data_IF_844462668346
#
_entry.id   IF_844462668346
#
_cell.length_a   1.000
_cell.length_b   1.000
_cell.length_c   1.000
_cell.angle_alpha   90.00
_cell.angle_beta   90.00
_cell.angle_gamma   90.00
#
_symmetry.space_group_name_H-M   'P 1'
#
loop_
_entity.id
_entity.type
_entity.pdbx_description
1 polymer ?
#
# COMPACT_ATOMS: atom_id res chain seq x y z
N UNK A 1 7.92 3.80 -34.71
CA UNK A 1 8.03 4.64 -33.65
C UNK A 1 6.91 4.75 -32.56
N UNK A 2 5.47 3.95 -32.61
CA UNK A 2 4.52 3.96 -31.53
C UNK A 2 4.39 2.88 -30.46
N UNK A 3 5.18 2.06 -30.80
CA UNK A 3 5.78 1.00 -29.60
C UNK A 3 6.25 1.37 -28.79
N UNK A 4 7.31 2.41 -28.57
CA UNK A 4 8.11 2.84 -27.07
C UNK A 4 7.23 3.56 -26.70
N UNK A 5 6.25 4.22 -27.63
CA UNK A 5 5.91 5.36 -26.97
C UNK A 5 4.28 4.79 -25.50
N UNK A 6 3.70 3.95 -26.67
CA UNK A 6 2.74 3.05 -25.71
C UNK A 6 3.03 2.24 -24.52
N UNK A 7 4.75 1.51 -24.29
CA UNK A 7 5.27 0.87 -23.60
C UNK A 7 5.55 1.89 -22.13
N UNK A 8 5.82 3.02 -22.63
CA UNK A 8 6.21 3.80 -21.81
C UNK A 8 4.69 4.26 -20.68
N UNK A 9 3.87 4.61 -21.82
CA UNK A 9 2.57 4.65 -20.62
C UNK A 9 1.83 3.63 -20.23
N UNK A 10 2.24 2.72 -20.72
CA UNK A 10 1.80 1.40 -19.88
C UNK A 10 2.33 1.56 -18.54
N UNK A 11 3.89 1.44 -18.72
CA UNK A 11 4.52 1.08 -17.54
C UNK A 11 4.51 2.63 -16.01
N UNK A 12 4.34 3.54 -16.79
CA UNK A 12 3.58 4.85 -15.94
C UNK A 12 2.21 4.41 -15.16
N UNK A 13 1.34 3.80 -15.94
CA UNK A 13 -0.10 3.59 -15.23
C UNK A 13 0.53 2.70 -14.32
N UNK A 14 0.94 1.16 -14.88
CA UNK A 14 0.93 0.35 -13.75
C UNK A 14 2.22 0.79 -12.21
N UNK A 15 2.70 2.10 -12.50
CA UNK A 15 4.09 1.93 -11.66
C UNK A 15 3.31 3.28 -10.56
N UNK A 16 2.77 3.94 -11.44
CA UNK A 16 1.43 5.00 -10.55
C UNK A 16 0.41 4.44 -9.67
N UNK A 17 -0.46 3.42 -10.64
CA UNK A 17 -1.68 2.93 -9.60
C UNK A 17 -0.79 1.95 -8.29
N UNK A 18 0.25 1.34 -8.96
CA UNK A 18 1.23 0.55 -7.48
C UNK A 18 2.14 1.58 -6.48
N UNK A 19 2.28 2.78 -6.81
CA UNK A 19 2.50 3.82 -5.74
C UNK A 19 1.57 3.83 -5.16
N UNK A 20 0.61 4.52 -5.39
CA UNK A 20 -0.64 5.18 -4.58
C UNK A 20 -0.79 3.96 -3.64
N UNK A 21 -1.41 3.02 -4.31
CA UNK A 21 -2.11 1.97 -3.38
C UNK A 21 -0.95 1.05 -2.46
N UNK A 22 0.46 0.67 -2.81
CA UNK A 22 1.28 0.52 -1.75
C UNK A 22 1.41 1.42 -0.87
N UNK A 23 1.63 2.59 -1.03
CA UNK A 23 1.92 3.91 0.27
C UNK A 23 0.66 4.19 0.95
N UNK A 24 -0.83 4.02 0.16
CA UNK A 24 -2.12 4.06 1.34
C UNK A 24 -2.05 2.88 2.05
N UNK A 25 -1.39 1.37 1.66
CA UNK A 25 -1.53 0.36 2.40
C UNK A 25 -0.36 0.51 3.72
N UNK A 26 0.77 0.78 3.24
CA UNK A 26 2.29 1.52 4.07
C UNK A 26 1.68 1.73 5.40
N UNK A 27 0.80 3.34 4.76
CA UNK A 27 0.73 3.89 6.00
C UNK A 27 -0.65 3.73 7.02
N UNK A 28 -1.39 2.97 6.27
CA UNK A 28 -2.36 2.22 7.32
C UNK A 28 -2.12 1.19 7.95
N UNK A 29 -1.12 0.36 7.61
CA UNK A 29 -0.52 -0.90 8.15
C UNK A 29 0.74 -0.19 8.77
N UNK A 30 1.47 0.52 8.89
CA UNK A 30 2.74 0.81 9.37
C UNK A 30 2.16 1.84 10.97
N UNK A 31 1.51 2.96 10.37
CA UNK A 31 0.58 3.73 11.31
C UNK A 31 -0.05 3.42 12.71
N UNK A 32 -1.20 2.73 11.83
CA UNK A 32 -1.89 1.40 12.46
C UNK A 32 -1.24 0.41 13.59
N UNK A 33 -0.25 0.23 13.24
CA UNK A 33 -0.37 -1.26 13.50
C UNK A 33 1.22 -1.36 14.54
N UNK A 34 2.69 -0.79 13.86
CA UNK A 34 3.73 -0.87 13.85
C UNK A 34 4.57 0.27 14.36
N UNK A 35 3.75 1.36 14.16
CA UNK A 35 4.68 2.79 14.39
C UNK A 35 4.86 3.10 15.67
N UNK A 36 4.03 3.21 16.85
CA UNK A 36 4.01 3.31 18.48
C UNK A 36 4.80 2.13 18.79
N UNK A 37 4.96 0.84 18.68
CA UNK A 37 5.75 0.18 19.21
C UNK A 37 7.74 0.42 18.50
N UNK A 38 8.03 0.63 17.20
CA UNK A 38 9.02 1.16 16.95
C UNK A 38 9.82 2.58 17.06
N UNK A 39 8.66 3.22 17.17
CA UNK A 39 9.26 4.52 18.12
C UNK A 39 9.35 4.18 19.41
N UNK A 40 8.80 4.03 20.43
CA UNK A 40 9.22 3.63 21.46
C UNK A 40 10.29 2.94 21.72
N UNK A 41 10.86 1.86 20.70
CA UNK A 41 11.72 0.82 20.91
C UNK A 41 13.18 1.64 20.50
N UNK A 42 13.09 2.81 19.27
CA UNK A 42 13.64 3.66 18.89
C UNK A 42 14.20 4.96 19.60
N UNK A 43 13.32 5.39 20.66
CA UNK A 43 13.26 6.68 21.01
C UNK A 43 14.32 7.00 22.23
N UNK A 44 14.54 6.05 22.71
CA UNK A 44 15.12 5.94 24.04
C UNK A 44 16.96 6.29 23.63
N UNK A 45 17.10 5.72 22.36
CA UNK A 45 18.81 5.09 21.71
C UNK A 45 19.54 6.50 22.10
N UNK A 46 20.90 6.52 22.95
CA UNK A 46 21.45 7.13 22.78
C UNK A 46 22.06 8.10 21.49
N UNK A 47 22.61 9.28 21.49
CA UNK A 47 23.45 9.79 20.68
C UNK A 47 22.05 9.74 18.76
N UNK A 48 21.50 8.61 18.52
CA UNK A 48 20.61 8.50 17.57
C UNK A 48 18.90 8.49 17.50
N UNK A 49 18.23 8.55 18.58
CA UNK A 49 17.43 7.74 18.92
C UNK A 49 16.22 9.03 18.34
N UNK A 50 15.97 10.52 18.15
CA UNK A 50 15.51 11.49 17.81
C UNK A 50 16.02 11.34 16.09
N UNK A 51 16.76 10.98 15.73
CA UNK A 51 17.16 11.04 14.26
C UNK A 51 16.35 10.01 13.71
N UNK A 52 16.56 8.77 14.36
CA UNK A 52 15.56 7.60 13.83
C UNK A 52 14.05 7.22 13.77
N UNK A 53 14.01 8.26 14.80
CA UNK A 53 12.49 8.76 15.23
C UNK A 53 11.99 9.51 13.68
N UNK A 54 12.42 10.53 13.94
CA UNK A 54 12.51 11.46 12.29
C UNK A 54 12.31 10.60 11.41
N UNK A 55 13.11 9.86 10.90
CA UNK A 55 13.40 8.82 9.82
C UNK A 55 11.75 8.15 9.78
N UNK A 56 11.81 7.44 10.96
CA UNK A 56 10.29 6.32 11.17
C UNK A 56 9.33 7.12 10.22
N UNK A 57 9.06 8.44 10.89
CA UNK A 57 7.87 9.42 10.41
C UNK A 57 7.35 9.56 8.96
N UNK A 58 9.17 10.33 8.53
CA UNK A 58 9.18 11.00 7.50
C UNK A 58 9.44 10.01 5.64
N UNK A 59 9.87 8.79 6.45
CA UNK A 59 10.13 7.42 5.53
C UNK A 59 8.35 7.10 5.16
N UNK A 60 7.78 7.05 5.88
CA UNK A 60 6.10 6.37 5.39
C UNK A 60 5.16 7.94 5.03
N UNK A 61 5.12 9.02 5.80
CA UNK A 61 4.46 9.94 5.40
C UNK A 61 4.74 11.07 4.36
N UNK A 62 5.69 10.83 3.70
CA UNK A 62 6.21 12.03 2.65
C UNK A 62 5.94 11.27 1.25
N UNK A 63 6.23 10.16 1.06
CA UNK A 63 5.82 9.37 -0.18
C UNK A 63 4.23 9.12 -0.11
N UNK A 64 3.74 9.06 0.92
CA UNK A 64 2.71 9.18 0.88
C UNK A 64 1.46 10.51 0.23
N UNK A 65 2.37 11.71 1.14
CA UNK A 65 1.85 13.04 0.27
C UNK A 65 2.70 13.18 -1.13
N UNK A 66 3.73 12.54 -1.18
CA UNK A 66 3.81 12.57 -3.04
C UNK A 66 2.53 12.14 -3.37
N UNK A 67 2.42 11.02 -3.07
CA UNK A 67 1.58 10.27 -3.70
C UNK A 67 -0.02 10.95 -3.97
N UNK A 68 -0.17 11.66 -2.80
CA UNK A 68 -1.16 12.82 -2.97
C UNK A 68 -1.11 13.69 -4.24
N UNK A 69 -0.21 14.22 -3.87
CA UNK A 69 0.09 15.60 -4.88
C UNK A 69 0.09 15.09 -6.09
N UNK A 70 0.76 13.73 -6.51
CA UNK A 70 0.94 13.21 -7.85
C UNK A 70 0.24 12.82 -8.51
N UNK A 71 -1.22 12.33 -7.42
CA UNK A 71 -2.39 11.84 -8.43
C UNK A 71 -3.02 13.24 -8.45
N UNK A 72 -3.11 14.42 -7.67
CA UNK A 72 -3.94 15.59 -7.81
C UNK A 72 -3.61 16.41 -9.35
N UNK A 73 -2.04 16.40 -9.86
CA UNK A 73 -1.57 16.97 -10.83
C UNK A 73 -1.34 16.34 -12.12
N UNK A 74 -1.28 14.49 -11.70
CA UNK A 74 -1.49 14.13 -13.01
C UNK A 74 -3.07 13.77 -13.78
N UNK A 75 -3.19 13.81 -15.10
CA UNK A 75 -4.64 12.98 -15.38
C UNK A 75 -4.47 11.60 -15.70
N UNK A 76 -3.62 11.06 -15.33
CA UNK A 76 -3.33 9.44 -15.31
C UNK A 76 -4.39 9.20 -13.75
N UNK A 77 -5.52 7.96 -14.68
CA UNK A 77 -6.33 7.48 -13.68
C UNK A 77 -6.12 6.39 -13.42
N UNK A 78 -6.42 5.68 -12.04
CA UNK A 78 -5.82 4.57 -11.34
C UNK A 78 -6.55 3.28 -12.41
N UNK A 79 -6.18 2.10 -12.67
CA UNK A 79 -6.58 1.26 -13.88
C UNK A 79 -7.54 0.32 -12.94
N UNK A 80 -8.68 0.20 -13.73
CA UNK A 80 -9.68 -0.82 -13.88
C UNK A 80 -9.42 -1.98 -13.46
N UNK A 81 -7.96 -2.48 -13.91
CA UNK A 81 -7.65 -3.85 -14.03
C UNK A 81 -6.59 -4.31 -12.46
N UNK A 82 -6.29 -3.18 -11.93
CA UNK A 82 -5.10 -3.87 -11.14
C UNK A 82 -5.66 -4.41 -9.47
N UNK A 83 -6.88 -4.41 -9.35
CA UNK A 83 -7.79 -5.05 -8.60
C UNK A 83 -7.18 -6.67 -8.33
N UNK A 84 -6.97 -6.78 -9.90
CA UNK A 84 -6.79 -8.17 -9.85
C UNK A 84 -5.29 -8.87 -9.49
N UNK A 85 -4.19 -7.93 -9.01
CA UNK A 85 -3.26 -8.07 -8.77
C UNK A 85 -2.96 -7.83 -7.68
N UNK A 86 -3.83 -7.31 -6.60
CA UNK A 86 -3.66 -6.85 -4.98
C UNK A 86 -4.11 -8.50 -4.18
N UNK A 87 -4.78 -9.54 -4.94
CA UNK A 87 -4.75 -11.11 -4.17
C UNK A 87 -3.47 -11.76 -4.21
N UNK A 88 -2.44 -11.54 -5.46
CA UNK A 88 -1.41 -12.19 -5.63
C UNK A 88 -0.69 -11.40 -4.77
N UNK A 89 -0.48 -10.65 -4.70
CA UNK A 89 0.52 -9.24 -3.56
C UNK A 89 0.43 -10.10 -2.85
N UNK A 90 -0.95 -9.84 -1.82
CA UNK A 90 -1.04 -10.02 -0.41
C UNK A 90 -0.86 -11.48 0.06
N UNK A 91 -1.34 -12.61 -0.95
CA UNK A 91 -0.82 -13.71 -0.82
C UNK A 91 0.65 -14.36 -1.27
N UNK A 92 1.60 -13.62 -1.42
CA UNK A 92 2.69 -13.39 -1.65
C UNK A 92 3.54 -13.15 -0.27
N UNK A 93 2.76 -11.94 0.16
CA UNK A 93 2.80 -11.40 1.61
C UNK A 93 2.80 -12.35 2.73
N UNK A 94 1.93 -13.17 2.18
CA UNK A 94 1.44 -13.89 3.54
C UNK A 94 2.14 -15.09 3.82
N UNK A 95 2.48 -15.80 2.64
CA UNK A 95 4.02 -17.05 2.39
C UNK A 95 5.34 -16.20 2.81
N UNK A 96 5.37 -15.01 2.83
CA UNK A 96 6.63 -14.64 3.24
C UNK A 96 6.36 -14.22 4.69
N UNK A 97 5.59 -14.22 5.23
CA UNK A 97 4.96 -14.33 6.68
C UNK A 97 5.53 -15.58 7.33
N UNK A 98 4.53 -16.49 6.80
CA UNK A 98 4.64 -17.99 6.79
C UNK A 98 5.91 -18.75 6.89
N UNK A 99 6.71 -18.34 6.03
CA UNK A 99 8.41 -18.74 5.58
C UNK A 99 8.88 -18.09 6.87
N UNK A 100 8.88 -16.51 7.24
CA UNK A 100 9.09 -15.53 8.18
C UNK A 100 9.24 -16.65 9.83
N UNK A 101 7.96 -16.84 10.19
CA UNK A 101 7.66 -17.37 11.77
C UNK A 101 8.30 -18.58 11.21
N UNK A 102 8.33 -19.64 10.39
CA UNK A 102 8.99 -20.69 10.30
C UNK A 102 10.71 -20.66 10.74
N UNK A 103 10.97 -19.67 10.36
CA UNK A 103 12.45 -19.41 10.13
C UNK A 103 12.69 -18.80 11.72
N UNK A 104 12.12 -17.33 12.20
CA UNK A 104 12.68 -16.56 13.63
C UNK A 104 11.23 -16.78 14.75
N UNK A 105 10.82 -17.88 14.65
CA UNK A 105 9.44 -18.12 15.51
C UNK A 105 8.94 -16.58 16.25
N UNK A 106 9.01 -15.98 15.51
CA UNK A 106 8.58 -14.35 15.97
C UNK A 106 7.58 -13.43 15.10
N UNK A 107 6.14 -13.69 15.19
CA UNK A 107 4.87 -12.92 14.80
C UNK A 107 5.18 -11.51 14.30
N UNK A 108 4.87 -11.00 13.36
CA UNK A 108 5.02 -9.64 12.85
C UNK A 108 3.53 -8.88 13.25
N UNK A 109 2.64 -10.03 12.97
CA UNK A 109 1.34 -9.04 13.32
C UNK A 109 0.56 -10.40 14.11
N UNK A 110 -0.06 -9.87 15.67
CA UNK A 110 -0.48 -10.11 16.87
C UNK A 110 -1.97 -11.57 15.90
N UNK A 111 -2.71 -10.69 14.76
CA UNK A 111 -3.62 -11.45 14.34
C UNK A 111 -3.31 -12.62 13.30
N UNK A 112 -1.60 -12.84 12.90
CA UNK A 112 -0.97 -13.92 11.83
C UNK A 112 -0.61 -15.05 12.99
N UNK A 113 -1.44 -16.19 13.10
CA UNK A 113 -0.80 -17.42 14.25
C UNK A 113 -1.32 -18.90 13.26
N UNK A 114 -0.30 -19.06 12.02
CA UNK A 114 -0.05 -20.23 11.17
C UNK A 114 0.01 -21.63 12.06
N UNK A 115 0.45 -21.56 13.36
CA UNK A 115 0.76 -22.93 14.42
C UNK A 115 -0.46 -22.98 14.85
N UNK A 116 -1.26 -21.94 16.03
CA UNK A 116 -2.20 -22.63 16.90
C UNK A 116 -3.20 -21.79 16.33
N UNK A 117 -3.61 -21.00 15.33
CA UNK A 117 -4.94 -20.76 15.18
C UNK A 117 -5.43 -20.12 13.47
N UNK A 118 -4.72 -21.58 12.76
CA UNK A 118 -4.88 -21.12 11.41
C UNK A 118 -6.15 -20.69 10.58
N UNK A 119 -7.42 -21.37 11.16
CA UNK A 119 -8.48 -21.30 10.77
C UNK A 119 -9.45 -19.84 10.94
N UNK A 120 -8.17 -19.40 11.95
CA UNK A 120 -8.30 -17.54 12.26
C UNK A 120 -7.44 -16.99 11.50
N UNK A 121 -6.95 -16.90 11.34
CA UNK A 121 -5.60 -16.30 10.00
C UNK A 121 -6.14 -16.45 8.64
N UNK A 122 -6.70 -17.92 8.08
CA UNK A 122 -6.92 -17.71 6.96
C UNK A 122 -8.86 -17.06 6.42
N UNK A 123 -9.26 -17.00 7.52
CA UNK A 123 -10.43 -16.11 7.63
C UNK A 123 -9.99 -14.59 7.78
N UNK A 124 -8.99 -13.96 8.51
CA UNK A 124 -8.54 -12.59 8.70
C UNK A 124 -7.95 -12.44 7.13
N UNK A 125 -7.22 -13.76 6.72
CA UNK A 125 -6.76 -13.19 5.39
C UNK A 125 -7.75 -12.89 4.45
N UNK A 126 -8.91 -13.57 4.22
CA UNK A 126 -9.84 -13.82 3.13
C UNK A 126 -10.57 -12.01 3.72
N UNK A 127 -10.43 -11.58 4.51
CA UNK A 127 -11.22 -10.39 5.24
C UNK A 127 -10.28 -9.02 4.63
N UNK A 128 -9.36 -9.42 4.90
CA UNK A 128 -8.29 -8.18 4.04
C UNK A 128 -8.48 -8.15 3.12
N UNK A 129 -8.39 -9.37 1.81
CA UNK A 129 -7.81 -9.21 0.75
C UNK A 129 -9.28 -8.65 0.07
N UNK A 130 -10.82 -9.17 0.98
CA UNK A 130 -11.85 -7.87 0.86
C UNK A 130 -11.63 -6.90 0.74
N UNK A 131 -11.64 -6.86 1.89
CA UNK A 131 -11.36 -5.30 2.43
C UNK A 131 -10.55 -4.61 1.22
N UNK A 132 -8.85 -4.95 0.81
CA UNK A 132 -8.07 -3.99 0.20
C UNK A 132 -9.10 -3.83 -1.12
N UNK A 133 -9.55 -4.86 -1.74
CA UNK A 133 -10.23 -4.65 -3.15
C UNK A 133 -11.07 -3.54 -3.03
N UNK A 134 -12.28 -3.68 -1.86
CA UNK A 134 -13.37 -2.37 -1.54
C UNK A 134 -12.56 -1.16 -1.06
N UNK A 135 -11.37 -1.00 -0.79
CA UNK A 135 -10.52 0.23 -0.56
C UNK A 135 -10.21 0.88 -2.09
N UNK A 136 -9.66 -0.35 -2.56
CA UNK A 136 -9.36 0.17 -4.07
C UNK A 136 -10.44 0.69 -4.97
N UNK A 137 -11.17 -0.07 -5.21
CA UNK A 137 -12.56 0.20 -5.91
C UNK A 137 -13.09 1.48 -5.29
N UNK A 138 -12.70 2.05 -3.63
CA UNK A 138 -13.18 2.90 -3.24
C UNK A 138 -12.62 4.17 -3.85
N UNK A 139 -11.26 4.08 -3.71
CA UNK A 139 -10.07 5.27 -3.91
C UNK A 139 -10.09 5.04 -5.45
N UNK A 140 -10.08 3.88 -6.90
CA UNK A 140 -10.41 4.27 -7.93
C UNK A 140 -11.34 5.43 -8.46
N UNK A 141 -12.68 4.90 -7.75
CA UNK A 141 -14.00 5.70 -7.91
C UNK A 141 -13.73 7.05 -7.66
N UNK A 142 -13.34 7.63 -6.48
CA UNK A 142 -13.06 9.00 -6.34
C UNK A 142 -11.87 9.64 -7.07
N UNK A 143 -11.13 9.01 -7.60
CA UNK A 143 -9.66 9.26 -8.63
C UNK A 143 -9.92 9.25 -9.97
N UNK A 144 -11.47 8.96 -10.77
CA UNK A 144 -11.96 9.26 -11.72
C UNK A 144 -13.13 10.42 -11.69
N UNK A 145 -13.91 10.07 -10.21
CA UNK A 145 -14.37 11.31 -10.54
C UNK A 145 -13.94 12.76 -10.03
N UNK A 146 -12.18 12.89 -9.27
CA UNK A 146 -12.14 14.14 -9.09
C UNK A 146 -11.31 14.44 -10.46
N UNK A 147 -10.95 13.27 -11.61
CA UNK A 147 -10.32 13.90 -13.01
C UNK A 147 -11.47 14.42 -13.93
N UNK A 148 -12.36 13.96 -13.91
CA UNK A 148 -13.66 14.17 -14.81
C UNK A 148 -14.13 15.55 -14.31
N UNK A 149 -13.92 15.88 -13.22
CA UNK A 149 -14.65 17.45 -13.33
C UNK A 149 -13.80 18.07 -13.69
N UNK A 150 -12.21 18.10 -13.74
CA UNK A 150 -10.95 19.02 -14.22
C UNK A 150 -11.12 19.22 -15.63
N UNK A 151 -11.98 18.19 -16.67
CA UNK A 151 -11.78 18.54 -17.97
C UNK A 151 -13.23 18.56 -17.82
N UNK A 152 -13.79 19.77 -18.49
CA UNK A 152 -14.79 20.11 -19.57
C UNK A 152 -14.42 19.57 -20.81
N UNK A 153 -14.77 18.47 -21.16
CA UNK A 153 -14.78 17.55 -22.34
C UNK A 153 -15.44 18.34 -22.95
N UNK A 154 -15.92 19.12 -24.16
CA UNK A 154 -16.56 19.44 -25.15
C UNK A 154 -16.86 17.99 -25.76
N UNK A 155 -18.23 18.14 -25.92
CA UNK A 155 -18.90 17.17 -26.02
C UNK A 155 -18.96 16.60 -26.90
N UNK A 156 -18.29 15.21 -26.94
CA UNK A 156 -18.53 14.24 -28.39
C UNK A 156 -19.30 13.61 -29.58
#
# INVERSE_FOLDING_TARGET
>A
MYGRARRLQLAHHILYSMSIFMNITVVAVYWGMIHANEVKKHADLPGVGKGRVFHLYTVHTVPAACCFVNSYITMCVLSSKFWRLLPIISTLYYAFQFLQIRQTGVRLYWFIDFENNLNLTLVVFIVLNLLIIAVYQFIRSLDEKSKKRGVDYPDQ
#
